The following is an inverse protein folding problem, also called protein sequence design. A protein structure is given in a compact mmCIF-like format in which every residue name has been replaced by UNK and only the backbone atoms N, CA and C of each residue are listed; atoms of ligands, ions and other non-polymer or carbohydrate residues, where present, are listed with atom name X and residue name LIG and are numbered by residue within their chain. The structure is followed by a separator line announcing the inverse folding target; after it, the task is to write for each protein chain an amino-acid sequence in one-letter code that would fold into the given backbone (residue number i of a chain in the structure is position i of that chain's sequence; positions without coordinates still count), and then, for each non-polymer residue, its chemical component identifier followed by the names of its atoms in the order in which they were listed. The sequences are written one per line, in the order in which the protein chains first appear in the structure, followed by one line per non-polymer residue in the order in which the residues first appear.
data_IF_496787840318
#
_entry.id   IF_496787840318
#
_cell.length_a   1.000
_cell.length_b   1.000
_cell.length_c   1.000
_cell.angle_alpha   90.00
_cell.angle_beta   90.00
_cell.angle_gamma   90.00
#
_symmetry.space_group_name_H-M   'P 1'
#
loop_
_entity.id
_entity.type
_entity.pdbx_description
1 polymer ?
#
# COMPACT_ATOMS: atom_id res chain seq x y z
N UNK A 1 -15.23 4.60 9.85
CA UNK A 1 -15.15 4.21 11.44
C UNK A 1 -14.12 5.61 11.58
N UNK A 2 -14.80 6.28 12.94
CA UNK A 2 -14.00 7.77 13.17
C UNK A 2 -12.28 7.71 13.75
N UNK A 3 -11.94 8.68 14.14
CA UNK A 3 -10.31 8.11 14.41
C UNK A 3 -10.71 7.81 16.11
N UNK A 4 -9.33 6.53 15.98
CA UNK A 4 -9.31 5.45 16.96
C UNK A 4 -9.79 4.37 16.47
N UNK A 5 -10.97 4.33 15.33
CA UNK A 5 -11.20 3.05 15.06
C UNK A 5 -11.19 1.82 14.62
N UNK A 6 -9.72 1.50 15.41
CA UNK A 6 -9.38 0.54 15.21
C UNK A 6 -8.97 -0.05 13.06
N UNK A 7 -8.55 0.72 12.69
CA UNK A 7 -8.43 0.52 11.24
C UNK A 7 -7.08 0.00 11.13
N UNK A 8 -6.15 0.52 11.88
CA UNK A 8 -4.71 0.27 11.50
C UNK A 8 -4.36 -1.91 12.26
N UNK A 9 -5.16 -1.53 13.46
CA UNK A 9 -5.25 -2.77 14.10
C UNK A 9 -5.91 -4.12 13.28
N UNK A 10 -7.03 -3.40 12.34
CA UNK A 10 -7.77 -4.14 11.49
C UNK A 10 -6.92 -4.86 10.57
N UNK A 11 -5.72 -3.64 9.55
CA UNK A 11 -4.70 -4.04 9.08
C UNK A 11 -3.98 -5.04 9.36
N UNK A 12 -2.80 -5.06 10.78
CA UNK A 12 -2.21 -5.41 11.39
C UNK A 12 -2.63 -6.81 11.63
N UNK A 13 -3.61 -7.35 12.26
CA UNK A 13 -4.58 -8.60 12.12
C UNK A 13 -4.55 -9.61 11.10
N UNK A 14 -4.60 -8.85 10.01
CA UNK A 14 -4.88 -9.45 8.44
C UNK A 14 -3.51 -9.87 7.73
N UNK A 15 -2.63 -8.64 8.13
CA UNK A 15 -1.24 -9.07 8.77
C UNK A 15 -0.85 -10.47 9.01
N UNK A 16 -0.87 -10.60 10.05
CA UNK A 16 -0.87 -11.74 10.62
C UNK A 16 -1.13 -13.03 10.16
N UNK A 17 -2.50 -12.96 10.32
CA UNK A 17 -3.09 -13.89 9.45
C UNK A 17 -2.61 -14.34 8.16
N UNK A 18 -2.03 -13.41 7.64
CA UNK A 18 -1.17 -13.72 6.08
C UNK A 18 0.13 -14.59 6.46
N UNK A 19 0.97 -13.58 7.41
CA UNK A 19 2.33 -13.95 7.76
C UNK A 19 2.28 -15.29 8.65
N UNK A 20 1.56 -15.44 9.81
CA UNK A 20 1.51 -16.46 10.80
C UNK A 20 0.49 -17.65 10.35
N UNK A 21 -0.47 -18.13 9.46
CA UNK A 21 -1.11 -18.25 8.70
C UNK A 21 -1.48 -19.91 10.23
N UNK A 22 -1.23 -21.03 10.16
CA UNK A 22 -2.10 -21.96 11.48
C UNK A 22 -1.36 -21.81 12.63
N UNK A 23 -0.46 -21.03 12.45
CA UNK A 23 0.26 -20.75 13.84
C UNK A 23 -0.70 -19.49 14.63
N UNK A 24 -1.82 -19.27 14.08
CA UNK A 24 -2.35 -18.34 14.85
C UNK A 24 -3.85 -19.15 15.44
N UNK A 25 -3.61 -20.57 15.45
CA UNK A 25 -4.67 -21.47 16.01
C UNK A 25 -3.81 -22.13 17.18
N UNK A 26 -2.41 -21.80 17.49
CA UNK A 26 -2.07 -21.90 19.05
C UNK A 26 -2.61 -20.75 19.56
N UNK A 27 -3.09 -20.00 19.31
CA UNK A 27 -3.34 -19.23 20.40
C UNK A 27 -4.94 -19.05 20.36
N UNK A 28 -5.48 -19.29 22.29
CA UNK A 28 -6.60 -18.87 22.58
C UNK A 28 -7.34 -18.07 21.93
N UNK A 29 -6.84 -16.73 21.94
CA UNK A 29 -6.75 -15.39 22.05
C UNK A 29 -7.48 -14.96 20.28
N UNK A 30 -6.81 -16.30 19.46
CA UNK A 30 -6.90 -15.80 18.06
C UNK A 30 -7.86 -16.91 17.46
N UNK A 31 -8.34 -17.69 17.94
CA UNK A 31 -9.03 -19.08 17.52
C UNK A 31 -10.65 -18.48 17.55
N UNK A 32 -11.07 -17.52 18.62
CA UNK A 32 -12.13 -16.86 18.54
C UNK A 32 -12.50 -16.12 17.06
N UNK A 33 -11.07 -15.65 16.33
CA UNK A 33 -11.31 -14.59 14.80
C UNK A 33 -11.38 -15.38 14.18
N UNK A 34 -10.95 -16.95 13.76
CA UNK A 34 -10.98 -17.55 13.04
C UNK A 34 -12.07 -18.69 12.52
N UNK A 35 -12.86 -18.29 11.61
CA UNK A 35 -13.73 -19.69 11.44
C UNK A 35 -13.67 -20.59 11.94
N UNK A 36 -14.54 -21.51 12.28
CA UNK A 36 -14.27 -22.91 13.34
C UNK A 36 -14.36 -24.22 11.42
N UNK A 37 -13.20 -24.56 11.91
CA UNK A 37 -13.18 -25.50 10.65
C UNK A 37 -12.03 -24.77 9.40
N UNK A 38 -11.54 -23.81 9.70
CA UNK A 38 -11.03 -22.99 8.63
C UNK A 38 -9.44 -22.92 9.35
N UNK A 39 -8.50 -23.57 8.60
CA UNK A 39 -7.28 -23.40 8.75
C UNK A 39 -6.48 -22.08 7.74
N UNK A 40 -6.14 -20.89 8.13
CA UNK A 40 -5.46 -19.84 7.09
C UNK A 40 -4.38 -20.52 6.50
N UNK A 41 -4.37 -20.62 5.42
CA UNK A 41 -3.00 -21.46 4.80
C UNK A 41 -2.49 -20.42 3.49
N UNK A 42 -1.55 -19.53 4.11
CA UNK A 42 -0.97 -18.68 2.55
C UNK A 42 0.28 -18.82 2.43
N UNK A 43 0.80 -19.88 2.38
CA UNK A 43 2.55 -20.49 1.81
C UNK A 43 2.91 -19.55 0.92
N UNK A 44 3.95 -19.24 1.23
CA UNK A 44 4.70 -17.91 0.08
C UNK A 44 3.76 -16.95 -0.07
N UNK A 45 2.97 -16.17 0.64
CA UNK A 45 1.85 -15.31 0.09
C UNK A 45 3.21 -14.15 0.29
N UNK A 46 2.98 -13.23 -0.60
CA UNK A 46 3.77 -11.87 -0.34
C UNK A 46 2.98 -10.95 0.44
N UNK A 47 3.28 -10.20 0.96
CA UNK A 47 2.79 -8.89 1.45
C UNK A 47 3.57 -7.45 1.48
N UNK A 48 3.04 -6.87 1.24
CA UNK A 48 3.78 -5.20 1.00
C UNK A 48 2.66 -4.65 1.86
N UNK A 49 3.32 -3.76 2.51
CA UNK A 49 2.84 -2.63 3.74
C UNK A 49 3.35 -1.40 3.23
N UNK A 50 2.63 -0.27 3.69
CA UNK A 50 2.89 1.29 3.39
C UNK A 50 2.31 1.71 3.80
N UNK A 51 2.79 2.66 4.73
CA UNK A 51 2.16 4.19 5.69
C UNK A 51 2.36 5.02 5.51
N UNK A 52 2.24 6.10 5.83
CA UNK A 52 2.26 7.71 5.60
C UNK A 52 3.78 7.96 5.74
N UNK A 53 4.32 7.41 6.67
CA UNK A 53 5.99 6.93 7.17
C UNK A 53 6.61 6.40 6.72
N UNK A 54 6.49 4.87 5.61
CA UNK A 54 7.45 4.23 5.10
C UNK A 54 7.93 4.71 4.37
N UNK A 55 7.81 6.12 3.32
CA UNK A 55 8.79 6.57 2.40
C UNK A 55 8.38 8.24 2.81
N UNK A 56 9.94 9.18 2.56
CA UNK A 56 9.61 10.62 3.08
C UNK A 56 9.29 10.78 1.77
N UNK A 57 8.66 11.94 0.85
CA UNK A 57 7.92 12.58 0.11
C UNK A 57 9.33 12.91 -0.84
N UNK A 58 10.10 13.47 0.16
CA UNK A 58 11.73 14.54 0.01
C UNK A 58 12.65 13.19 -0.50
N UNK A 59 12.80 12.48 0.74
CA UNK A 59 14.31 12.47 0.54
C UNK A 59 14.45 10.69 0.39
N UNK A 60 12.81 9.96 0.35
CA UNK A 60 12.45 8.84 0.02
C UNK A 60 13.30 7.72 1.24
N UNK A 61 13.10 6.36 1.03
CA UNK A 61 13.73 5.43 1.89
C UNK A 61 15.02 4.71 1.31
N UNK A 62 16.11 5.06 2.36
CA UNK A 62 17.63 3.54 2.40
C UNK A 62 17.01 2.60 2.20
N UNK A 63 17.25 1.80 1.16
CA UNK A 63 16.96 0.35 1.40
C UNK A 63 18.17 -0.48 2.02
N UNK A 64 18.50 -1.67 2.26
CA UNK A 64 19.71 -2.62 2.89
C UNK A 64 20.29 -3.06 1.86
N UNK A 65 19.80 -2.73 0.18
CA UNK A 65 21.13 -2.79 -0.66
C UNK A 65 21.33 -1.74 -1.16
N UNK A 66 21.65 -0.35 -0.68
CA UNK A 66 22.42 0.79 -1.05
C UNK A 66 21.39 1.77 -1.82
N UNK A 67 20.54 1.36 -2.40
CA UNK A 67 19.76 2.78 -3.08
C UNK A 67 18.51 2.90 -2.77
N UNK A 68 18.36 4.04 -2.70
CA UNK A 68 16.44 5.33 -2.40
C UNK A 68 15.31 4.89 -3.34
N UNK A 69 14.25 4.35 -2.20
CA UNK A 69 13.10 4.37 -2.70
C UNK A 69 12.45 5.36 -2.41
N UNK A 70 11.59 6.10 -3.76
CA UNK A 70 11.12 7.33 -3.33
C UNK A 70 9.67 7.66 -3.73
N UNK A 71 8.92 6.35 -3.82
CA UNK A 71 7.32 6.50 -3.83
C UNK A 71 6.66 5.53 -3.60
N UNK A 72 5.29 5.36 -3.30
CA UNK A 72 4.60 3.90 -2.78
C UNK A 72 5.16 2.92 -3.51
N UNK A 73 4.58 3.30 -5.16
CA UNK A 73 4.80 1.78 -5.97
C UNK A 73 5.95 1.72 -5.88
N UNK A 74 7.06 1.96 -6.02
CA UNK A 74 8.58 1.80 -5.85
C UNK A 74 8.97 1.00 -4.31
N UNK A 75 7.91 1.25 -3.43
CA UNK A 75 7.75 0.56 -2.09
C UNK A 75 6.94 -0.71 -2.14
N UNK A 76 6.04 -0.66 -3.32
CA UNK A 76 5.03 -1.68 -3.17
C UNK A 76 5.94 -2.73 -3.97
N UNK A 77 6.39 -2.39 -5.20
CA UNK A 77 7.52 -3.25 -6.18
C UNK A 77 8.48 -4.00 -5.41
N UNK A 78 9.24 -3.12 -4.69
CA UNK A 78 10.42 -3.79 -3.47
C UNK A 78 10.05 -5.14 -2.83
N UNK A 79 8.88 -4.53 -1.84
CA UNK A 79 8.56 -5.45 -1.28
C UNK A 79 8.00 -6.79 -1.67
N UNK A 80 7.29 -6.75 -2.96
CA UNK A 80 6.44 -8.26 -3.74
C UNK A 80 7.33 -8.86 -4.38
N UNK A 81 9.24 -8.36 -4.70
CA UNK A 81 9.09 -8.83 -5.38
C UNK A 81 11.02 -8.83 -5.33
N UNK A 82 10.99 -7.70 -4.34
CA UNK A 82 13.10 -7.59 -4.03
C UNK A 82 13.77 -6.38 -5.23
N UNK A 83 14.79 -6.55 -5.26
CA UNK A 83 15.37 -5.66 -6.34
C UNK A 83 14.97 -6.09 -7.68
N UNK A 84 15.02 -7.10 -8.39
CA UNK A 84 14.41 -7.51 -9.52
C UNK A 84 12.76 -6.38 -10.14
N UNK A 85 12.24 -7.18 -8.76
CA UNK A 85 10.61 -6.38 -9.62
C UNK A 85 10.94 -4.33 -9.28
N UNK A 86 11.56 -4.06 -8.27
CA UNK A 86 11.73 -3.15 -8.11
C UNK A 86 12.43 -1.99 -9.60
N UNK A 87 13.55 -2.68 -10.54
CA UNK A 87 14.40 -2.32 -11.51
C UNK A 87 13.01 -2.06 -12.51
N UNK A 88 12.19 -2.83 -12.29
CA UNK A 88 10.82 -2.57 -13.39
C UNK A 88 10.10 -1.84 -13.42
N UNK A 89 10.79 -0.80 -12.43
CA UNK A 89 9.74 0.35 -11.68
C UNK A 89 10.77 1.45 -12.01
N UNK A 90 11.84 1.18 -11.47
CA UNK A 90 12.79 2.16 -11.29
C UNK A 90 13.13 3.91 -11.96
N UNK A 91 12.43 3.59 -12.55
CA UNK A 91 12.63 4.82 -13.68
C UNK A 91 11.55 5.95 -13.32
N UNK A 92 10.27 5.20 -12.98
CA UNK A 92 8.75 5.77 -12.77
C UNK A 92 9.03 6.35 -10.88
N UNK A 93 9.81 5.50 -10.36
CA UNK A 93 10.21 5.79 -8.91
C UNK A 93 11.33 6.78 -8.76
N UNK A 94 12.40 7.13 -9.57
CA UNK A 94 13.08 8.26 -9.31
C UNK A 94 12.51 9.45 -10.27
N UNK A 95 12.04 9.36 -11.15
CA UNK A 95 11.29 10.40 -11.76
C UNK A 95 9.62 10.95 -10.66
N UNK A 96 9.31 9.76 -10.06
CA UNK A 96 8.16 10.13 -8.98
C UNK A 96 7.03 10.32 -10.31
N UNK A 97 6.73 9.33 -11.29
CA UNK A 97 5.72 9.12 -12.02
C UNK A 97 5.01 8.29 -12.20
N UNK A 98 3.27 7.90 -12.34
CA UNK A 98 2.58 7.09 -11.59
C UNK A 98 3.26 6.17 -12.89
N UNK A 99 3.56 4.60 -12.56
CA UNK A 99 3.37 3.81 -13.71
C UNK A 99 2.51 3.06 -14.72
N UNK A 100 2.63 2.83 -15.14
CA UNK A 100 1.28 2.03 -16.24
C UNK A 100 0.89 0.67 -15.69
N UNK A 101 -0.08 0.30 -15.96
CA UNK A 101 -0.59 -0.74 -16.07
C UNK A 101 0.38 -1.76 -16.27
N UNK A 102 0.87 -1.68 -17.80
CA UNK A 102 1.64 -2.36 -18.22
C UNK A 102 2.97 -2.69 -17.65
N UNK A 103 3.39 -1.54 -16.95
CA UNK A 103 4.57 -2.10 -16.01
C UNK A 103 4.60 -2.54 -14.78
N UNK A 104 2.70 -2.08 -14.27
CA UNK A 104 2.61 -3.02 -12.81
C UNK A 104 2.12 -4.42 -12.85
N UNK A 105 1.43 -4.62 -13.81
CA UNK A 105 0.77 -5.47 -13.80
C UNK A 105 1.62 -7.20 -13.76
N UNK A 106 2.95 -7.16 -14.63
CA UNK A 106 3.63 -8.47 -14.16
C UNK A 106 4.53 -8.75 -12.86
N UNK A 107 4.49 -7.16 -11.91
CA UNK A 107 5.13 -7.09 -10.99
C UNK A 107 4.43 -7.72 -10.05
N UNK A 108 2.96 -7.66 -10.19
CA UNK A 108 1.77 -8.31 -9.29
C UNK A 108 2.04 -10.04 -8.98
N UNK A 109 1.80 -10.11 -11.03
CA UNK A 109 1.37 -11.65 -11.31
C UNK A 109 2.94 -12.12 -10.47
N UNK A 110 3.77 -11.82 -10.89
CA UNK A 110 5.15 -12.84 -10.96
C UNK A 110 5.04 -13.01 -9.27
N UNK A 111 4.85 -11.54 -8.40
CA UNK A 111 4.33 -11.70 -6.66
C UNK A 111 3.96 -12.91 -6.37
N UNK A 112 2.68 -13.49 -6.87
CA UNK A 112 2.12 -14.57 -7.18
C UNK A 112 0.40 -14.63 -6.00
N UNK A 113 0.34 -15.37 -4.79
CA UNK A 113 -0.66 -14.97 -3.98
C UNK A 113 0.06 -13.89 -3.16
N UNK A 114 -0.33 -12.41 -3.33
CA UNK A 114 -0.04 -11.29 -2.81
C UNK A 114 -0.95 -10.66 -1.99
N UNK A 115 -0.75 -10.01 -0.75
CA UNK A 115 -1.40 -9.02 0.09
C UNK A 115 -1.22 -7.73 0.35
N UNK A 116 -1.51 -6.72 -0.21
CA UNK A 116 -1.17 -5.46 0.02
C UNK A 116 -1.85 -4.41 0.54
N UNK A 117 -1.20 -3.83 1.98
CA UNK A 117 -1.78 -3.25 2.54
C UNK A 117 -1.27 -2.20 2.61
N UNK A 118 -2.72 -0.34 2.80
CA UNK A 118 -1.92 0.94 2.53
C UNK A 118 -2.85 1.10 3.54
N UNK A 119 -2.40 2.07 4.73
CA UNK A 119 -2.53 2.97 5.76
C UNK A 119 -2.34 4.40 5.94
N UNK A 120 -3.05 5.08 6.13
CA UNK A 120 -3.05 6.54 5.82
C UNK A 120 -2.46 7.06 4.92
N UNK A 121 -3.24 6.38 3.73
CA UNK A 121 -2.90 7.06 2.42
C UNK A 121 -2.76 8.71 2.38
N UNK A 122 -3.92 8.95 3.03
CA UNK A 122 -4.51 10.73 3.31
C UNK A 122 -2.94 11.35 3.27
N UNK A 123 -2.67 10.65 4.69
CA UNK A 123 -1.90 11.96 5.51
C UNK A 123 -0.65 11.48 4.34
N UNK A 124 -0.17 10.85 3.66
CA UNK A 124 0.64 10.44 2.89
C UNK A 124 0.49 11.33 1.30
N UNK A 125 -0.71 11.35 1.01
CA UNK A 125 -1.50 12.06 -0.10
C UNK A 125 -0.99 13.82 0.43
N UNK A 126 -1.62 14.31 1.87
CA UNK A 126 -1.27 15.26 2.19
C UNK A 126 0.12 15.87 1.88
N UNK A 127 0.96 15.55 2.67
CA UNK A 127 2.27 15.67 2.23
C UNK A 127 3.00 15.43 0.70
N UNK A 128 2.06 14.90 0.18
CA UNK A 128 2.85 14.52 -1.63
C UNK A 128 2.54 15.69 -2.53
N UNK A 129 1.08 16.65 -1.53
CA UNK A 129 0.87 18.01 -2.38
C UNK A 129 2.00 18.79 -2.76
N UNK A 130 2.97 18.66 -1.63
CA UNK A 130 3.92 19.98 -1.46
C UNK A 130 5.48 19.48 -2.29
N UNK A 131 5.27 18.38 -2.64
CA UNK A 131 6.20 17.67 -3.65
C UNK A 131 5.98 17.64 -5.19
N UNK A 132 6.51 18.78 -5.68
CA UNK A 132 6.30 19.36 -7.16
C UNK A 132 6.79 18.06 -8.24
N UNK A 133 5.93 17.61 -8.59
CA UNK A 133 6.55 16.64 -10.33
C UNK A 133 5.90 16.90 -11.60
N UNK A 134 6.90 17.38 -12.58
CA UNK A 134 6.36 18.14 -13.92
C UNK A 134 5.78 19.20 -13.36
N UNK A 135 4.70 19.44 -14.10
CA UNK A 135 3.79 20.60 -14.24
C UNK A 135 2.80 20.45 -12.96
N UNK A 136 2.48 19.23 -12.59
CA UNK A 136 2.06 19.06 -11.49
C UNK A 136 2.52 18.64 -9.90
N UNK A 137 2.18 17.75 -8.64
CA UNK A 137 2.64 17.42 -7.69
C UNK A 137 2.64 15.97 -7.31
N UNK A 138 3.46 15.78 -7.13
CA UNK A 138 3.19 13.74 -6.39
C UNK A 138 1.79 13.38 -6.04
N UNK A 139 0.85 13.90 -5.06
CA UNK A 139 -0.48 13.68 -4.98
C UNK A 139 -1.01 13.39 -6.10
N UNK A 140 -1.11 13.94 -7.35
CA UNK A 140 -1.61 13.57 -8.38
C UNK A 140 -0.94 12.16 -8.95
N UNK A 141 0.22 12.55 -9.29
CA UNK A 141 0.98 10.76 -9.50
C UNK A 141 0.30 9.78 -8.80
N UNK A 142 0.42 9.88 -7.42
CA UNK A 142 -0.22 8.83 -6.65
C UNK A 142 -1.54 8.41 -6.61
N UNK A 143 -2.08 9.45 -6.65
CA UNK A 143 -3.69 9.19 -7.52
C UNK A 143 -3.79 8.31 -9.08
N UNK A 144 -3.43 8.77 -9.42
CA UNK A 144 -3.04 8.38 -11.17
C UNK A 144 -2.59 6.50 -10.57
N UNK A 145 -2.05 6.23 -10.13
CA UNK A 145 -1.13 5.09 -9.55
C UNK A 145 -2.28 4.44 -8.38
N UNK A 146 -3.24 4.77 -7.84
CA UNK A 146 -4.08 4.34 -7.45
C UNK A 146 -5.37 3.83 -7.79
N UNK A 147 -5.56 4.55 -9.05
CA UNK A 147 -6.32 4.01 -10.28
C UNK A 147 -5.94 3.02 -10.74
N UNK A 148 -4.34 3.08 -11.16
CA UNK A 148 -4.12 1.97 -12.19
C UNK A 148 -3.75 0.53 -11.26
N UNK A 149 -3.70 0.40 -9.49
CA UNK A 149 -3.28 -0.38 -8.96
C UNK A 149 -4.67 -0.92 -8.59
N UNK A 150 -5.77 -0.29 -8.96
CA UNK A 150 -6.74 -1.11 -8.50
C UNK A 150 -7.44 -2.15 -9.67
N UNK A 151 -7.26 -1.32 -10.84
CA UNK A 151 -7.54 -2.24 -12.11
C UNK A 151 -6.71 -3.03 -12.14
N UNK A 152 -5.72 -3.02 -11.55
CA UNK A 152 -4.78 -4.28 -11.77
C UNK A 152 -5.00 -5.64 -10.95
N UNK A 153 -4.95 -5.16 -9.81
CA UNK A 153 -5.41 -5.83 -8.58
C UNK A 153 -6.49 -6.69 -8.93
N UNK A 154 -7.78 -6.06 -9.57
CA UNK A 154 -8.89 -6.02 -10.10
C UNK A 154 -8.83 -7.40 -11.49
N UNK A 155 -7.77 -7.43 -11.79
CA UNK A 155 -7.41 -8.31 -13.00
C UNK A 155 -6.43 -9.45 -12.82
N UNK A 156 -6.03 -9.18 -11.33
CA UNK A 156 -4.91 -10.19 -11.17
C UNK A 156 -5.27 -11.14 -10.26
N UNK A 157 -5.45 -12.74 -10.51
CA UNK A 157 -6.05 -13.13 -9.58
C UNK A 157 -5.14 -13.24 -7.93
N UNK A 158 -5.19 -13.92 -7.30
CA UNK A 158 -5.01 -14.07 -5.92
C UNK A 158 -4.17 -13.04 -4.95
N UNK A 159 -4.44 -11.92 -5.78
CA UNK A 159 -4.16 -10.00 -5.26
C UNK A 159 -4.99 -9.68 -4.50
N UNK A 160 -5.15 -9.42 -3.04
CA UNK A 160 -6.01 -8.08 -2.58
C UNK A 160 -5.13 -7.28 -2.31
N UNK A 161 -6.22 -5.98 -2.51
CA UNK A 161 -5.42 -4.50 -2.12
C UNK A 161 -6.31 -4.04 -0.78
N UNK A 162 -5.93 -4.13 0.06
CA UNK A 162 -6.84 -2.93 1.48
C UNK A 162 -6.01 -1.94 1.51
N UNK A 163 -7.01 -0.67 1.19
CA UNK A 163 -6.66 0.77 1.77
C UNK A 163 -7.44 1.02 2.89
N UNK A 164 -6.89 1.45 3.99
CA UNK A 164 -7.45 2.82 4.65
C UNK A 164 -7.68 4.35 4.36
N UNK A 165 -9.00 4.81 4.15
CA UNK A 165 -9.12 6.33 4.31
C UNK A 165 -9.86 6.87 5.81
N UNK A 166 -9.73 7.77 6.45
CA UNK A 166 -10.19 8.56 7.01
C UNK A 166 -11.87 8.62 6.47
N UNK A 167 -12.95 8.83 7.97
CA UNK A 167 -13.98 8.93 7.30
C UNK A 167 -14.50 10.48 6.99
N UNK A 168 -13.48 11.47 7.50
CA UNK A 168 -13.63 12.82 7.61
C UNK A 168 -12.01 13.22 7.15
N UNK A 169 -12.43 14.44 7.01
CA UNK A 169 -11.35 15.88 6.32
C UNK A 169 -10.49 16.19 8.08
N UNK A 170 -11.53 16.18 8.95
CA UNK A 170 -11.06 16.72 9.81
C UNK A 170 -10.04 15.44 10.92
N UNK A 171 -9.73 14.32 9.93
CA UNK A 171 -8.88 12.87 10.78
C UNK A 171 -7.13 13.33 9.68
N UNK A 172 -7.78 14.19 9.36
CA UNK A 172 -6.25 14.62 7.78
C UNK A 172 -5.61 15.93 8.77
N UNK A 173 -4.36 16.11 8.95
CA UNK A 173 -3.69 16.65 9.14
C UNK A 173 -4.05 18.25 9.02
N UNK A 174 -4.35 18.55 7.81
CA UNK A 174 -4.90 20.39 6.73
C UNK A 174 -6.08 19.97 6.39
N UNK A 175 -7.37 20.26 6.95
CA UNK A 175 -8.47 20.60 6.33
C UNK A 175 -9.05 20.46 5.55
N UNK A 176 -7.95 21.54 4.55
CA UNK A 176 -9.10 22.03 3.67
C UNK A 176 -7.94 21.55 2.42
N UNK A 177 -6.76 20.95 2.20
CA UNK A 177 -6.04 20.16 1.39
C UNK A 177 -6.74 18.75 1.56
N UNK A 178 -6.77 18.06 3.29
CA UNK A 178 -7.07 16.92 3.11
C UNK A 178 -9.02 16.75 2.45
N UNK A 179 -9.65 17.34 2.57
CA UNK A 179 -10.98 17.24 1.91
C UNK A 179 -10.87 17.04 0.09
N UNK A 180 -9.91 18.07 -0.28
CA UNK A 180 -9.56 17.81 -1.76
C UNK A 180 -9.28 16.52 -1.99
N UNK A 181 -7.88 16.28 -1.14
CA UNK A 181 -7.59 14.70 -1.33
C UNK A 181 -8.33 13.55 -1.00
N UNK A 182 -9.46 13.71 0.33
CA UNK A 182 -10.61 12.54 0.42
C UNK A 182 -11.37 12.60 -0.39
N UNK A 183 -12.05 13.72 -0.76
CA UNK A 183 -12.82 13.37 -2.29
C UNK A 183 -12.05 13.08 -3.52
N UNK A 184 -10.66 13.06 -3.50
CA UNK A 184 -10.05 12.33 -4.77
C UNK A 184 -9.88 11.12 -4.68
N UNK A 185 -9.77 10.58 -3.98
CA UNK A 185 -9.62 9.21 -3.48
C UNK A 185 -10.96 7.93 -3.39
N UNK A 186 -11.85 8.92 -3.16
CA UNK A 186 -13.16 8.13 -2.96
C UNK A 186 -13.81 8.37 -4.06
N UNK A 187 -13.63 8.60 -5.38
CA UNK A 187 -14.20 8.89 -6.58
C UNK A 187 -13.62 7.76 -7.93
#
# INVERSE_FOLDING_TARGET
TGFGGGKTHTLISIYHIVKSGARLLESESCKHILQEGVTPNFENAKVAVFTNNTTDVSQGRQTIEGFTIYTLWGELAYQLGGKEAYEKIKQNDIDRTAPTSAILKPIIQNAGTSLILIDELADYCVKATSKKVGDGNLFSQTNSFMQTLTEVVSSVPKCVLIATLPASATEVADSQIGQTVLDSLQT
#
